data_IF_047086857447
#
_entry.id   IF_047086857447
#
_cell.length_a   1.000
_cell.length_b   1.000
_cell.length_c   1.000
_cell.angle_alpha   90.00
_cell.angle_beta   90.00
_cell.angle_gamma   90.00
#
_symmetry.space_group_name_H-M   'P 1'
#
loop_
_entity.id
_entity.type
_entity.pdbx_description
1 polymer ?
#
# COMPACT_ATOMS: atom_id res chain seq x y z
N UNK A 1 0.24 -4.82 -9.14
CA UNK A 1 1.44 -4.54 -9.01
C UNK A 1 2.73 -5.01 -7.81
N UNK A 2 3.63 -5.33 -7.98
CA UNK A 2 4.65 -5.60 -7.08
C UNK A 2 5.62 -4.94 -6.62
N UNK A 3 6.07 -5.03 -5.85
CA UNK A 3 7.62 -4.12 -5.48
C UNK A 3 8.73 -5.04 -4.54
N UNK A 4 9.60 -4.75 -4.43
CA UNK A 4 11.02 -4.98 -3.94
C UNK A 4 11.26 -3.87 -3.23
N UNK A 5 11.35 -3.98 -1.49
CA UNK A 5 11.95 -3.41 -0.85
C UNK A 5 13.16 -3.39 -0.96
N UNK A 6 13.92 -2.46 -1.47
CA UNK A 6 15.62 -1.33 -1.75
C UNK A 6 16.11 -1.44 -0.14
N UNK A 7 15.89 -0.69 0.83
CA UNK A 7 16.35 -0.41 2.40
C UNK A 7 14.98 0.48 2.82
N UNK A 8 15.16 0.18 3.85
CA UNK A 8 14.44 0.95 5.06
C UNK A 8 15.46 1.68 6.10
N UNK A 9 14.38 3.15 6.12
CA UNK A 9 15.34 3.98 7.37
C UNK A 9 14.20 4.18 8.30
N UNK A 10 14.12 3.69 9.93
CA UNK A 10 13.53 3.96 10.90
C UNK A 10 12.75 5.34 10.95
N UNK A 11 11.66 5.38 10.74
CA UNK A 11 10.89 7.24 10.46
C UNK A 11 11.47 7.81 11.60
N UNK A 12 11.42 7.50 12.86
CA UNK A 12 11.87 8.36 14.66
C UNK A 12 13.66 8.01 14.51
N UNK A 13 13.92 7.11 14.53
CA UNK A 13 15.39 7.12 14.81
C UNK A 13 16.45 7.40 13.43
N UNK A 14 15.95 7.37 12.44
CA UNK A 14 16.78 7.50 11.06
C UNK A 14 18.09 6.82 10.69
N UNK A 15 17.70 5.84 11.18
CA UNK A 15 18.67 5.19 10.89
C UNK A 15 18.05 3.57 10.27
N UNK A 16 19.04 2.92 9.36
CA UNK A 16 18.73 1.93 8.52
C UNK A 16 18.41 0.77 9.44
N UNK A 17 17.51 0.03 8.88
CA UNK A 17 16.66 -1.11 9.65
C UNK A 17 16.47 -2.30 8.58
N UNK A 18 16.32 -3.48 9.08
CA UNK A 18 16.07 -4.47 7.76
C UNK A 18 15.03 -5.00 8.53
N UNK A 19 14.18 -4.63 9.01
CA UNK A 19 12.01 -4.46 8.70
C UNK A 19 11.97 -3.90 9.28
N UNK A 20 10.48 -3.05 8.84
CA UNK A 20 9.22 -2.10 9.91
C UNK A 20 8.14 -2.33 9.69
N UNK A 21 6.89 -2.07 10.18
CA UNK A 21 5.82 -1.86 9.42
C UNK A 21 5.73 -3.45 9.02
N UNK A 22 6.52 -4.73 9.62
CA UNK A 22 5.81 -5.88 8.17
C UNK A 22 6.52 -5.62 7.23
N UNK A 23 7.31 -4.93 6.91
CA UNK A 23 8.10 -5.47 5.33
C UNK A 23 9.25 -5.34 5.48
N UNK A 24 10.14 -6.23 4.62
CA UNK A 24 11.70 -6.14 4.95
C UNK A 24 12.07 -5.99 3.79
N UNK A 25 13.43 -5.66 4.11
CA UNK A 25 14.05 -5.16 2.90
C UNK A 25 14.64 -6.69 2.20
N UNK A 26 14.37 -6.69 0.63
CA UNK A 26 14.88 -7.51 -0.29
C UNK A 26 12.96 -8.39 -0.08
N UNK A 27 12.00 -8.12 0.97
CA UNK A 27 11.17 -8.67 -0.09
C UNK A 27 9.83 -7.88 -0.76
N UNK A 28 9.01 -8.72 -1.42
CA UNK A 28 8.27 -8.32 -2.44
C UNK A 28 6.98 -7.94 -2.29
N UNK A 29 6.24 -7.00 -2.49
CA UNK A 29 4.83 -7.20 -1.63
C UNK A 29 4.17 -6.03 -2.89
N UNK A 30 2.35 -6.49 -2.71
CA UNK A 30 1.61 -5.89 -3.69
C UNK A 30 1.75 -4.08 -3.07
N UNK A 31 1.46 -3.58 -4.03
CA UNK A 31 1.28 -1.75 -3.52
C UNK A 31 -0.38 -1.83 -4.00
N UNK A 32 -0.96 -0.84 -2.87
CA UNK A 32 -2.21 -1.31 -2.62
C UNK A 32 -3.03 -0.02 -3.34
N UNK A 33 -2.13 1.58 -2.89
CA UNK A 33 -2.58 2.93 -3.93
C UNK A 33 -1.57 3.18 -4.24
N UNK A 34 -1.44 4.43 -4.91
CA UNK A 34 -0.32 5.29 -5.19
C UNK A 34 -0.91 6.61 -5.19
N UNK A 35 -0.38 7.75 -4.20
CA UNK A 35 -0.75 8.92 -4.60
C UNK A 35 0.02 9.95 -4.73
N UNK A 36 -0.23 11.21 -5.67
CA UNK A 36 0.93 12.09 -6.01
C UNK A 36 0.29 13.14 -5.50
N UNK A 37 0.91 13.44 -4.30
CA UNK A 37 1.03 15.26 -4.09
C UNK A 37 1.41 16.44 -4.80
N UNK A 38 1.53 17.38 -4.41
CA UNK A 38 2.26 18.28 -5.29
C UNK A 38 3.28 18.05 -5.90
N UNK A 39 4.88 17.81 -5.39
CA UNK A 39 5.50 16.96 -5.78
C UNK A 39 6.60 15.63 -5.00
N UNK A 40 5.53 15.51 -4.54
CA UNK A 40 5.72 14.10 -3.99
C UNK A 40 4.78 13.09 -4.27
N UNK A 41 5.40 11.65 -3.79
CA UNK A 41 4.52 10.19 -4.61
C UNK A 41 4.86 9.46 -3.45
N UNK A 42 3.71 8.97 -2.96
CA UNK A 42 3.71 7.69 -1.63
C UNK A 42 2.86 6.61 -2.17
N UNK A 43 3.62 5.58 -2.25
CA UNK A 43 3.03 4.13 -2.02
C UNK A 43 2.63 3.49 -0.76
N UNK A 44 1.06 2.93 -1.24
CA UNK A 44 0.94 2.04 0.10
C UNK A 44 1.46 0.42 -0.09
N UNK A 45 1.75 -0.01 0.82
CA UNK A 45 2.81 -1.16 0.71
C UNK A 45 2.02 -2.08 1.95
N UNK A 46 1.83 -3.47 1.42
CA UNK A 46 1.32 -4.65 2.30
C UNK A 46 1.95 -5.69 2.28
N UNK A 47 2.21 -5.98 3.83
CA UNK A 47 2.95 -7.37 3.76
C UNK A 47 1.98 -7.90 4.74
N UNK A 48 1.90 -9.30 4.77
CA UNK A 48 1.24 -9.88 5.68
C UNK A 48 1.27 -10.10 7.16
N UNK A 49 1.87 -9.35 8.07
CA UNK A 49 1.88 -8.83 9.06
C UNK A 49 2.05 -7.09 9.27
N UNK A 50 2.28 -6.51 8.12
CA UNK A 50 1.75 -5.00 8.48
C UNK A 50 0.09 -4.50 8.90
N UNK A 51 0.20 -4.08 9.78
CA UNK A 51 -0.82 -3.46 10.28
C UNK A 51 -1.51 -2.58 9.86
N UNK A 52 -3.12 -2.74 9.90
CA UNK A 52 -3.45 -1.86 8.69
C UNK A 52 -3.77 -0.82 9.38
N UNK A 53 -3.84 0.48 8.71
CA UNK A 53 -4.32 0.20 7.08
C UNK A 53 -2.77 0.25 6.80
N UNK A 54 -1.64 0.63 7.03
CA UNK A 54 -0.44 0.75 6.24
C UNK A 54 -0.12 1.62 6.54
N UNK A 55 1.57 1.83 6.24
CA UNK A 55 2.28 3.00 5.90
C UNK A 55 1.69 3.78 4.39
N UNK A 56 2.17 5.06 4.35
CA UNK A 56 2.73 5.46 2.83
C UNK A 56 3.99 5.35 2.90
N UNK A 57 4.30 4.76 1.66
CA UNK A 57 6.20 4.60 2.26
C UNK A 57 6.85 5.50 0.44
N UNK A 58 8.02 6.17 0.78
CA UNK A 58 8.48 6.28 -0.52
C UNK A 58 8.91 5.59 -1.38
N UNK A 59 8.45 6.01 -2.88
CA UNK A 59 8.72 4.94 -3.68
C UNK A 59 10.44 4.46 -4.34
N UNK A 60 10.98 5.47 -3.50
CA UNK A 60 12.26 5.77 -3.88
C UNK A 60 13.29 4.66 -3.48
N UNK A 61 12.67 4.03 -2.04
CA UNK A 61 13.03 2.79 -1.50
C UNK A 61 12.72 1.24 -1.96
N UNK A 62 11.84 1.60 -2.71
CA UNK A 62 12.00 0.05 -3.95
C UNK A 62 11.87 0.26 -5.12
N UNK A 63 12.12 -0.91 -5.86
CA UNK A 63 11.90 -1.34 -7.16
C UNK A 63 10.34 -1.90 -7.68
N UNK A 64 9.94 -1.48 -8.78
CA UNK A 64 9.35 -2.33 -9.49
C UNK A 64 9.45 -3.58 -10.06
N UNK A 65 8.45 -4.68 -9.58
CA UNK A 65 8.91 -6.36 -9.78
C UNK A 65 7.76 -6.88 -11.23
N UNK A 66 6.58 -6.32 -10.86
CA UNK A 66 5.74 -6.39 -11.22
C UNK A 66 4.81 -4.74 -11.72
N UNK A 67 4.95 -4.68 -12.50
CA UNK A 67 3.78 -3.20 -13.22
C UNK A 67 2.63 -3.25 -13.72
N UNK A 68 2.20 -4.23 -13.62
CA UNK A 68 0.77 -4.88 -13.85
C UNK A 68 -0.01 -4.34 -13.15
N UNK A 69 -0.58 -3.14 -13.83
CA UNK A 69 -2.06 -2.29 -12.91
C UNK A 69 -2.84 -3.42 -12.55
N UNK A 70 -3.52 -3.84 -11.44
CA UNK A 70 -4.54 -4.38 -11.18
C UNK A 70 -6.01 -4.15 -11.92
N UNK A 71 -7.11 -5.04 -12.34
CA UNK A 71 -7.91 -4.41 -13.09
C UNK A 71 -9.01 -3.62 -12.08
N UNK A 72 -9.44 -2.73 -12.37
CA UNK A 72 -10.77 -2.51 -11.14
C UNK A 72 -9.81 -1.18 -10.44
N UNK A 73 -8.73 -0.47 -11.00
CA UNK A 73 -8.09 0.21 -10.08
C UNK A 73 -8.83 1.63 -11.19
N UNK A 74 -8.79 2.83 -10.44
CA UNK A 74 -8.86 3.82 -11.38
C UNK A 74 -7.87 5.16 -10.81
N UNK A 75 -7.86 6.01 -11.60
CA UNK A 75 -7.19 7.13 -11.56
C UNK A 75 -8.19 8.38 -11.05
N UNK A 76 -7.88 8.94 -10.55
CA UNK A 76 -8.79 10.32 -9.76
C UNK A 76 -7.85 11.14 -9.28
N UNK A 77 -8.30 12.65 -9.94
CA UNK A 77 -7.42 13.68 -10.17
C UNK A 77 -8.61 14.73 -8.96
N UNK A 78 -7.91 15.28 -8.29
CA UNK A 78 -8.15 16.08 -7.37
C UNK A 78 -7.38 17.63 -7.21
N UNK A 79 -8.13 18.31 -7.24
CA UNK A 79 -7.25 20.11 -6.81
C UNK A 79 -6.05 19.78 -6.03
N UNK A 80 -6.21 18.67 -5.15
CA UNK A 80 -4.71 18.34 -4.29
C UNK A 80 -3.92 17.21 -4.54
N UNK A 81 -4.60 16.36 -5.32
CA UNK A 81 -3.56 14.92 -5.49
C UNK A 81 -3.93 14.34 -6.25
N UNK A 82 -3.59 13.05 -6.93
CA UNK A 82 -3.73 12.45 -7.99
C UNK A 82 -3.39 11.13 -7.17
N UNK A 83 -4.62 10.13 -7.10
CA UNK A 83 -4.92 8.48 -6.19
C UNK A 83 -5.16 7.81 -7.53
N UNK A 84 -4.29 6.73 -7.85
CA UNK A 84 -4.42 5.30 -8.65
C UNK A 84 -5.00 3.98 -7.36
N UNK A 85 -5.72 3.74 -7.41
CA UNK A 85 -5.82 2.77 -6.38
C UNK A 85 -7.78 2.17 -6.93
N UNK A 86 -8.18 0.71 -5.91
CA UNK A 86 -8.90 0.09 -6.59
C UNK A 86 -10.35 1.22 -5.96
N UNK A 87 -10.93 1.25 -7.24
CA UNK A 87 -12.38 1.78 -7.56
C UNK A 87 -13.13 2.20 -6.05
N UNK A 88 -13.23 0.69 -5.43
CA UNK A 88 -13.77 0.82 -4.03
C UNK A 88 -13.25 2.34 -3.22
N UNK A 89 -11.48 2.06 -2.88
CA UNK A 89 -11.29 3.04 -1.67
C UNK A 89 -11.46 4.23 -2.50
N UNK A 90 -11.54 4.21 -3.73
CA UNK A 90 -12.11 6.14 -4.46
C UNK A 90 -12.92 6.68 -4.13
N UNK A 91 -14.09 6.27 -3.65
CA UNK A 91 -15.12 6.91 -3.43
C UNK A 91 -14.87 8.22 -2.17
N UNK A 92 -15.65 9.25 -2.42
CA UNK A 92 -15.44 10.60 -1.76
C UNK A 92 -15.39 10.08 -0.21
N UNK A 93 -14.68 10.15 0.45
CA UNK A 93 -14.40 10.29 2.18
C UNK A 93 -13.89 8.81 2.92
N UNK A 94 -13.85 7.90 1.69
CA UNK A 94 -13.13 6.53 1.96
C UNK A 94 -12.79 6.44 3.28
N UNK A 95 -11.65 7.03 3.18
CA UNK A 95 -10.05 6.97 4.31
C UNK A 95 -10.94 7.64 5.82
N UNK A 96 -11.87 8.90 5.97
CA UNK A 96 -12.74 9.54 6.66
C UNK A 96 -13.54 8.46 7.27
N UNK A 97 -14.23 7.83 6.38
CA UNK A 97 -15.32 6.83 7.00
C UNK A 97 -14.28 5.46 7.56
N UNK A 98 -13.49 5.11 6.94
CA UNK A 98 -12.49 4.06 7.22
C UNK A 98 -11.96 4.44 8.89
N UNK A 99 -11.83 5.37 8.77
CA UNK A 99 -10.90 6.35 10.16
C UNK A 99 -12.00 6.31 11.41
N UNK A 100 -13.41 6.40 11.11
CA UNK A 100 -14.35 6.30 11.63
C UNK A 100 -15.01 5.07 11.75
N UNK A 101 -14.60 3.82 11.31
CA UNK A 101 -15.49 2.36 12.14
C UNK A 101 -16.36 2.36 10.83
N UNK A 102 -16.54 2.40 9.99
CA UNK A 102 -17.87 2.41 9.04
C UNK A 102 -17.86 1.27 8.52
N UNK A 103 -19.00 0.42 8.88
CA UNK A 103 -18.87 -1.15 8.39
C UNK A 103 -18.69 -1.57 7.13
N UNK A 104 -19.11 -0.45 6.05
CA UNK A 104 -18.99 -0.67 4.47
C UNK A 104 -17.39 -0.32 3.96
N UNK A 105 -16.93 0.77 4.83
CA UNK A 105 -15.55 1.41 4.50
C UNK A 105 -14.59 -0.27 4.98
N UNK A 106 -14.80 -0.57 6.17
CA UNK A 106 -14.10 -1.74 6.63
C UNK A 106 -14.06 -2.48 5.72
N UNK A 107 -15.49 -3.46 5.05
CA UNK A 107 -15.57 -4.63 4.26
C UNK A 107 -14.79 -4.21 3.22
N UNK A 108 -14.98 -3.09 2.48
CA UNK A 108 -14.66 -2.67 1.02
C UNK A 108 -12.91 -2.35 1.53
N UNK A 109 -12.16 -2.32 2.24
CA UNK A 109 -10.60 -2.16 2.59
C UNK A 109 -10.51 -4.01 2.96
N UNK A 110 -11.23 -4.44 3.66
CA UNK A 110 -10.54 -5.84 3.68
C UNK A 110 -10.72 -6.85 2.32
N UNK A 111 -11.85 -6.30 1.79
CA UNK A 111 -12.09 -7.18 0.14
C UNK A 111 -10.81 -6.72 -0.54
N UNK A 112 -10.54 -5.32 -0.43
CA UNK A 112 -9.38 -5.38 -1.95
C UNK A 112 -7.91 -5.89 -1.57
N UNK A 113 -8.11 -5.72 -0.27
CA UNK A 113 -6.51 -6.61 0.72
C UNK A 113 -6.47 -7.91 0.47
N UNK A 114 -7.59 -8.48 0.43
CA UNK A 114 -7.73 -9.67 0.08
C UNK A 114 -7.46 -10.06 -0.99
N UNK A 115 -7.56 -9.86 -2.48
CA UNK A 115 -7.75 -9.85 -3.74
C UNK A 115 -6.41 -9.59 -3.94
N UNK A 116 -5.81 -8.51 -3.56
CA UNK A 116 -4.38 -7.97 -3.63
C UNK A 116 -2.89 -8.58 -2.95
N UNK A 117 -3.08 -8.89 -1.70
CA UNK A 117 -2.48 -9.89 -1.00
C UNK A 117 -2.71 -11.18 -1.25
N UNK A 118 -1.41 -11.84 -1.73
CA UNK A 118 -1.47 -13.28 -2.05
C UNK A 118 -1.91 -13.86 -0.93
N UNK A 119 -2.47 -15.31 -0.72
CA UNK A 119 -2.26 -15.94 0.18
C UNK A 119 -0.51 -15.87 0.68
N UNK A 120 -0.72 -16.81 1.61
CA UNK A 120 0.61 -17.30 2.61
C UNK A 120 1.30 -18.31 1.43
N UNK A 121 2.44 -18.04 1.22
CA UNK A 121 2.84 -19.75 0.79
C UNK A 121 3.11 -20.80 1.44
N UNK A 122 2.90 -22.02 1.03
CA UNK A 122 3.06 -23.30 2.10
C UNK A 122 4.26 -23.01 2.77
N UNK A 123 4.26 -23.34 4.09
CA UNK A 123 5.51 -23.74 4.64
C UNK A 123 6.72 -24.48 3.28
N UNK A 124 7.83 -23.96 3.35
CA UNK A 124 9.39 -24.51 3.00
C UNK A 124 9.33 -26.04 3.50
N UNK A 125 9.54 -27.31 2.67
CA UNK A 125 9.91 -28.29 3.65
C UNK A 125 11.77 -28.85 3.50
#
# INVERSE_FOLDING_TARGET
MRVRCLQIVHPAADVPVAEFDGIRVGGVYPVMEMVIYDRDCRIRVLGPGTPDPGLLWDPADFETVDPRIPPGWTLVITGSHTRLADARWQRPGFWTDYAHDDPQALADYEQVKRELLPAAPPPEN
#
